data_IF_600556960459
#
_entry.id   IF_600556960459
#
_cell.length_a   1.000
_cell.length_b   1.000
_cell.length_c   1.000
_cell.angle_alpha   90.00
_cell.angle_beta   90.00
_cell.angle_gamma   90.00
#
_symmetry.space_group_name_H-M   'P 1'
#
loop_
_entity.id
_entity.type
_entity.pdbx_description
1 polymer ?
#
# COMPACT_ATOMS: atom_id res chain seq x y z
N UNK A 1 -24.30 -9.87 32.56
CA UNK A 1 -22.80 -9.02 32.27
C UNK A 1 -22.69 -7.82 30.90
N UNK A 2 -22.90 -7.02 30.97
CA UNK A 2 -22.75 -6.53 29.49
C UNK A 2 -21.82 -7.17 28.54
N UNK A 3 -22.39 -6.71 27.48
CA UNK A 3 -21.52 -6.97 26.24
C UNK A 3 -20.21 -6.16 26.25
N UNK A 4 -18.88 -7.18 25.20
CA UNK A 4 -17.79 -6.28 25.15
C UNK A 4 -17.24 -6.67 23.35
N UNK A 5 -16.74 -5.18 23.86
CA UNK A 5 -15.89 -5.35 21.99
C UNK A 5 -14.60 -5.07 22.05
N UNK A 6 -13.61 -6.12 22.70
CA UNK A 6 -12.62 -5.56 22.96
C UNK A 6 -11.38 -6.86 21.55
N UNK A 7 -12.22 -7.32 20.86
CA UNK A 7 -11.45 -8.04 19.85
C UNK A 7 -10.91 -7.04 18.66
N UNK A 8 -10.15 -7.65 17.78
CA UNK A 8 -10.08 -6.34 16.70
C UNK A 8 -10.98 -6.20 15.84
N UNK A 9 -12.40 -6.84 15.33
CA UNK A 9 -13.03 -6.69 14.57
C UNK A 9 -14.27 -6.13 15.87
N UNK A 10 -14.22 -5.54 16.62
CA UNK A 10 -15.12 -4.53 17.14
C UNK A 10 -16.83 -5.74 17.27
N UNK A 11 -16.67 -7.38 17.53
CA UNK A 11 -17.55 -7.86 17.49
C UNK A 11 -18.08 -8.21 18.23
N UNK A 12 -19.19 -8.31 19.33
CA UNK A 12 -20.11 -8.19 20.39
C UNK A 12 -19.33 -9.65 21.11
N UNK A 13 -18.64 -9.58 21.96
CA UNK A 13 -18.62 -10.85 22.94
C UNK A 13 -19.72 -10.78 23.89
N UNK A 14 -19.86 -12.01 23.77
CA UNK A 14 -20.73 -11.92 24.63
C UNK A 14 -20.91 -12.91 25.91
N UNK A 15 -21.52 -12.81 27.34
CA UNK A 15 -20.92 -13.51 28.41
C UNK A 15 -21.97 -14.38 28.68
N UNK A 16 -21.45 -15.59 29.51
CA UNK A 16 -22.25 -16.49 29.39
C UNK A 16 -23.37 -16.26 30.66
N UNK A 17 -24.33 -16.78 30.13
CA UNK A 17 -25.70 -16.59 30.22
C UNK A 17 -26.67 -15.52 29.77
N UNK A 18 -25.88 -14.53 29.04
CA UNK A 18 -26.41 -13.25 28.31
C UNK A 18 -27.00 -13.39 26.81
N UNK A 19 -27.97 -13.24 26.51
CA UNK A 19 -28.52 -13.26 25.01
C UNK A 19 -29.33 -14.32 24.84
N UNK A 20 -30.16 -14.66 26.13
CA UNK A 20 -31.33 -15.46 26.44
C UNK A 20 -32.19 -15.11 24.89
N UNK A 21 -33.01 -15.91 24.11
CA UNK A 21 -33.45 -15.48 23.31
C UNK A 21 -33.40 -14.50 22.11
N UNK A 22 -31.99 -13.76 22.08
CA UNK A 22 -31.29 -13.13 20.79
C UNK A 22 -29.60 -13.67 20.74
N UNK A 23 -29.47 -14.70 21.20
CA UNK A 23 -28.11 -15.23 21.00
C UNK A 23 -27.52 -14.98 19.30
N UNK A 24 -29.17 -16.05 19.13
CA UNK A 24 -28.57 -15.99 17.29
C UNK A 24 -28.82 -14.82 16.76
N UNK A 25 -29.27 -13.86 16.69
CA UNK A 25 -29.56 -12.17 16.22
C UNK A 25 -27.63 -11.73 16.13
N UNK A 26 -27.22 -11.81 17.48
CA UNK A 26 -26.11 -11.09 17.93
C UNK A 26 -25.22 -11.87 17.19
N UNK A 27 -25.41 -13.40 16.96
CA UNK A 27 -24.28 -14.45 16.28
C UNK A 27 -24.35 -14.41 14.50
N UNK A 28 -25.46 -14.11 13.99
CA UNK A 28 -25.65 -13.73 12.66
C UNK A 28 -25.29 -12.58 12.10
N UNK A 29 -25.16 -11.45 13.23
CA UNK A 29 -25.01 -10.32 13.05
C UNK A 29 -23.25 -9.89 13.44
N UNK A 30 -22.58 -10.85 14.21
CA UNK A 30 -21.12 -10.93 14.00
C UNK A 30 -20.65 -11.26 13.23
N UNK A 31 -21.40 -12.71 12.45
CA UNK A 31 -20.44 -13.16 10.94
C UNK A 31 -20.93 -12.23 10.17
N UNK A 32 -22.23 -11.51 9.99
CA UNK A 32 -21.65 -10.26 9.11
C UNK A 32 -20.72 -9.01 8.64
N UNK A 33 -20.39 -8.87 10.54
CA UNK A 33 -19.35 -7.81 10.57
C UNK A 33 -18.16 -8.98 9.98
N UNK A 34 -17.86 -9.49 10.18
CA UNK A 34 -16.84 -10.55 9.60
C UNK A 34 -16.95 -10.53 8.18
N UNK A 35 -18.19 -10.77 7.30
CA UNK A 35 -17.80 -10.66 5.71
C UNK A 35 -17.92 -9.10 5.39
N UNK A 36 -17.93 -8.21 6.39
CA UNK A 36 -17.53 -6.83 6.00
C UNK A 36 -16.59 -6.84 6.04
N UNK A 37 -15.48 -6.69 7.10
CA UNK A 37 -14.11 -7.15 7.44
C UNK A 37 -13.34 -7.78 6.37
N UNK A 38 -14.03 -8.46 5.64
CA UNK A 38 -12.92 -9.07 4.54
C UNK A 38 -13.33 -8.33 3.38
N UNK A 39 -14.55 -7.48 3.27
CA UNK A 39 -15.21 -7.13 2.21
C UNK A 39 -14.24 -5.65 1.38
N UNK A 40 -15.11 -5.65 0.58
CA UNK A 40 -14.48 -3.63 -0.11
C UNK A 40 -15.80 -2.74 0.52
N UNK A 41 -15.09 -1.46 1.00
CA UNK A 41 -16.04 -0.40 1.42
C UNK A 41 -15.15 0.94 0.85
N UNK A 42 -16.21 1.97 1.05
CA UNK A 42 -15.49 3.48 0.52
C UNK A 42 -16.08 4.52 1.53
N UNK A 43 -15.14 5.24 2.12
CA UNK A 43 -15.61 6.46 2.87
C UNK A 43 -15.18 7.94 2.11
N UNK A 44 -15.93 8.47 2.36
CA UNK A 44 -15.65 10.00 1.89
C UNK A 44 -14.49 10.42 3.08
N UNK A 45 -13.73 10.99 3.32
CA UNK A 45 -12.84 11.71 3.89
C UNK A 45 -13.47 13.26 3.86
N UNK A 46 -13.27 13.75 4.99
CA UNK A 46 -14.01 14.87 5.24
C UNK A 46 -12.89 16.14 4.90
N UNK A 47 -13.30 16.95 4.62
CA UNK A 47 -12.96 18.50 3.81
C UNK A 47 -12.17 19.21 5.25
N UNK A 48 -11.08 18.83 6.09
CA UNK A 48 -10.60 19.14 7.58
C UNK A 48 -9.16 18.56 7.25
N UNK A 49 -8.55 19.27 8.12
CA UNK A 49 -6.88 18.75 8.40
C UNK A 49 -6.63 17.36 9.30
N UNK A 50 -7.98 17.05 9.83
CA UNK A 50 -8.05 15.59 10.58
C UNK A 50 -9.63 14.62 10.18
N UNK A 51 -9.20 13.96 10.13
CA UNK A 51 -11.06 12.51 10.24
C UNK A 51 -10.32 11.43 10.68
N UNK A 52 -11.26 10.59 11.46
CA UNK A 52 -11.03 9.63 11.95
C UNK A 52 -12.17 8.56 11.23
N UNK A 53 -10.97 7.35 11.14
CA UNK A 53 -11.84 6.03 10.63
C UNK A 53 -11.94 5.15 11.83
N UNK A 54 -13.40 4.81 11.91
CA UNK A 54 -13.52 4.02 13.16
C UNK A 54 -14.36 3.00 13.25
N UNK A 55 -13.68 2.07 13.08
CA UNK A 55 -14.76 0.50 13.48
C UNK A 55 -15.81 0.51 14.93
N UNK A 56 -17.39 0.04 14.89
CA UNK A 56 -18.14 0.61 15.36
C UNK A 56 -18.22 -0.75 15.97
N UNK A 57 -18.34 -0.36 17.33
CA UNK A 57 -18.91 -1.42 18.16
C UNK A 57 -20.06 -2.67 17.77
N UNK A 58 -19.71 -3.73 17.21
CA UNK A 58 -20.92 -4.45 17.07
C UNK A 58 -22.08 -3.96 15.74
N UNK A 59 -21.56 -3.09 15.05
CA UNK A 59 -22.49 -2.39 14.33
C UNK A 59 -21.83 -2.58 13.15
N UNK A 60 -22.53 -2.19 11.95
CA UNK A 60 -22.21 -2.27 10.59
C UNK A 60 -21.40 -0.63 10.21
N UNK A 61 -20.45 -0.93 9.82
CA UNK A 61 -19.39 -0.04 9.07
C UNK A 61 -18.51 -0.39 7.95
N UNK A 62 -18.67 0.68 6.82
CA UNK A 62 -17.84 0.67 5.89
C UNK A 62 -15.90 0.25 6.28
N UNK A 63 -15.77 1.61 7.59
CA UNK A 63 -14.76 1.77 7.65
C UNK A 63 -13.58 0.17 7.91
N UNK A 64 -14.66 -0.97 8.78
CA UNK A 64 -14.13 -1.78 9.06
C UNK A 64 -13.36 -2.56 7.65
N UNK A 65 -13.86 -2.85 6.67
CA UNK A 65 -13.14 -3.57 5.14
C UNK A 65 -11.81 -3.62 5.16
N UNK A 66 -11.55 -4.99 4.83
CA UNK A 66 -10.28 -4.78 4.71
C UNK A 66 -9.24 -3.85 3.31
N UNK A 67 -10.38 -3.90 1.92
CA UNK A 67 -10.43 -3.18 1.16
C UNK A 67 -10.96 -2.02 0.87
N UNK A 68 -10.56 -0.55 1.31
CA UNK A 68 -11.00 0.57 2.07
C UNK A 68 -10.39 1.71 1.14
N UNK A 69 -11.94 2.18 0.07
CA UNK A 69 -11.12 3.24 -1.08
C UNK A 69 -11.65 4.61 -0.33
N UNK A 70 -10.63 5.06 -0.62
CA UNK A 70 -11.28 7.08 0.20
C UNK A 70 -11.54 7.51 -0.74
N UNK A 71 -11.87 8.62 -0.85
CA UNK A 71 -13.08 9.79 -1.45
C UNK A 71 -13.45 11.00 -0.96
N UNK A 72 -13.70 12.21 -1.37
CA UNK A 72 -13.41 13.00 -1.06
C UNK A 72 -12.69 13.98 -0.34
N UNK A 73 -12.67 14.46 0.63
CA UNK A 73 -11.94 15.64 1.21
C UNK A 73 -11.45 17.46 -0.24
N UNK A 74 -10.83 17.81 0.65
CA UNK A 74 -10.45 19.35 0.46
C UNK A 74 -9.28 19.79 0.47
N UNK A 75 -8.57 18.89 0.96
CA UNK A 75 -6.64 19.17 1.64
C UNK A 75 -6.60 17.61 2.17
N UNK A 76 -5.08 18.31 2.45
CA UNK A 76 -4.03 17.15 2.77
C UNK A 76 -5.39 16.97 4.36
N UNK A 77 -4.82 15.54 4.78
CA UNK A 77 -5.89 14.93 5.72
C UNK A 77 -5.04 14.05 7.02
N UNK A 78 -4.53 14.76 7.94
CA UNK A 78 -4.77 13.46 8.74
C UNK A 78 -5.68 12.53 9.86
N UNK A 79 -5.19 11.26 9.19
CA UNK A 79 -6.83 10.07 9.36
C UNK A 79 -6.38 9.38 10.41
N UNK A 80 -6.85 9.60 11.94
CA UNK A 80 -7.06 8.39 13.03
C UNK A 80 -7.64 6.92 12.40
N UNK A 81 -6.63 6.00 12.62
CA UNK A 81 -7.21 4.74 12.87
C UNK A 81 -7.61 4.06 14.31
N UNK A 82 -9.25 3.96 14.38
CA UNK A 82 -9.73 4.13 15.73
C UNK A 82 -10.77 3.02 15.48
N UNK A 83 -11.14 2.27 16.72
CA UNK A 83 -10.01 2.40 18.19
C UNK A 83 -8.39 1.98 17.98
N UNK A 84 -8.05 2.89 18.27
CA UNK A 84 -6.20 2.44 18.67
C UNK A 84 -5.90 1.62 19.19
N UNK A 85 -6.57 0.45 19.74
CA UNK A 85 -5.82 -0.92 20.25
C UNK A 85 -6.47 -2.03 19.54
N UNK A 86 -7.20 -1.30 18.16
CA UNK A 86 -7.43 -2.61 17.43
C UNK A 86 -6.04 -3.17 15.86
N UNK A 87 -5.34 -4.17 16.30
CA UNK A 87 -4.35 -4.72 15.39
C UNK A 87 -5.23 -5.14 13.91
N UNK A 88 -5.09 -4.30 13.29
CA UNK A 88 -5.81 -4.70 11.66
C UNK A 88 -4.71 -4.22 10.58
N UNK A 89 -5.06 -5.24 9.50
CA UNK A 89 -4.25 -4.93 8.23
C UNK A 89 -5.96 -4.29 7.31
N UNK A 90 -5.33 -3.23 6.51
CA UNK A 90 -5.76 -2.71 5.24
C UNK A 90 -5.48 -2.35 4.33
N UNK A 91 -6.03 -2.91 3.37
CA UNK A 91 -5.51 -2.17 1.84
C UNK A 91 -6.03 -1.35 1.37
N UNK A 92 -5.16 0.18 1.77
CA UNK A 92 -5.99 1.79 1.29
C UNK A 92 -5.93 2.34 0.28
N UNK A 93 -7.00 2.27 -0.58
CA UNK A 93 -6.85 3.15 -1.97
C UNK A 93 -7.34 4.65 -1.55
N UNK A 94 -6.22 5.47 -1.83
CA UNK A 94 -6.28 6.86 -1.69
C UNK A 94 -7.07 7.04 -3.05
N UNK A 95 -8.28 7.43 -3.24
CA UNK A 95 -8.97 8.04 -4.40
C UNK A 95 -8.74 9.76 -4.58
N UNK A 96 -8.88 10.41 -3.23
CA UNK A 96 -9.01 11.82 -3.20
C UNK A 96 -6.97 12.43 -4.34
N UNK A 97 -7.57 13.91 -4.19
CA UNK A 97 -6.95 14.81 -4.67
C UNK A 97 -5.13 14.77 -3.91
N UNK A 98 -5.47 14.59 -2.66
CA UNK A 98 -4.61 15.01 -1.51
C UNK A 98 -3.82 14.23 -1.09
N UNK A 99 -2.71 14.14 -0.47
CA UNK A 99 -2.02 13.00 0.72
C UNK A 99 -2.63 12.90 1.78
N UNK A 100 -2.87 11.59 2.39
CA UNK A 100 -3.96 11.31 3.07
C UNK A 100 -2.83 10.78 4.20
N UNK A 101 -2.48 11.02 5.51
CA UNK A 101 -1.59 10.47 6.47
C UNK A 101 -2.20 9.47 7.79
N UNK A 102 -2.26 8.61 7.40
CA UNK A 102 -2.29 7.27 8.80
C UNK A 102 -1.85 7.03 9.66
N UNK A 103 -2.64 7.19 10.88
CA UNK A 103 -2.13 7.55 12.45
C UNK A 103 -3.11 6.69 13.60
N UNK A 104 -2.11 5.97 14.33
CA UNK A 104 -2.87 5.25 15.18
C UNK A 104 -2.48 5.50 16.68
N UNK A 105 -1.87 6.53 16.83
CA UNK A 105 -1.05 7.01 18.21
C UNK A 105 0.38 7.94 17.90
N UNK A 106 1.07 7.88 19.01
CA UNK A 106 2.30 8.60 18.45
C UNK A 106 3.32 7.79 18.30
N UNK A 107 3.20 6.94 17.56
CA UNK A 107 4.57 6.23 17.04
C UNK A 107 4.42 6.58 15.43
N UNK A 108 5.14 5.63 14.69
CA UNK A 108 5.14 6.40 13.30
C UNK A 108 3.85 5.90 12.34
N UNK A 109 4.25 7.00 11.55
CA UNK A 109 2.79 7.29 10.49
C UNK A 109 2.77 7.04 9.25
N UNK A 110 2.07 6.33 8.18
CA UNK A 110 1.79 6.28 6.65
C UNK A 110 1.69 6.92 6.05
N UNK A 111 2.14 7.69 5.31
CA UNK A 111 1.71 8.84 4.28
C UNK A 111 1.07 7.84 2.97
N UNK A 112 -0.24 8.15 2.36
CA UNK A 112 -0.15 8.02 0.79
C UNK A 112 -0.62 8.48 0.10
N UNK A 113 -0.10 8.86 -0.68
CA UNK A 113 -0.26 9.73 -1.98
C UNK A 113 -1.60 10.01 -2.51
N UNK A 114 -1.84 11.32 -3.44
CA UNK A 114 -3.30 10.95 -4.36
C UNK A 114 -2.83 9.87 -5.15
N UNK A 115 -3.89 9.27 -5.46
CA UNK A 115 -4.02 7.99 -6.66
C UNK A 115 -3.41 6.68 -6.31
N UNK A 116 -2.29 7.09 -5.04
CA UNK A 116 -2.10 5.54 -4.89
C UNK A 116 -2.55 4.43 -3.60
N UNK A 117 -2.25 3.08 -3.73
CA UNK A 117 -3.19 2.21 -3.07
C UNK A 117 -1.90 1.57 -1.88
N UNK A 118 -1.76 1.62 -0.77
CA UNK A 118 -0.85 0.78 -0.08
C UNK A 118 -1.46 -0.22 0.68
N UNK A 119 -0.70 -1.20 1.25
CA UNK A 119 -1.21 -2.39 2.41
C UNK A 119 -0.99 -1.81 3.61
N UNK A 120 -1.39 -1.29 5.07
CA UNK A 120 -0.99 -0.57 6.15
C UNK A 120 -1.70 -1.93 7.35
N UNK A 121 -0.69 -1.64 8.42
CA UNK A 121 -1.19 -2.38 9.38
C UNK A 121 -1.18 -1.51 10.93
N UNK A 122 -1.99 -1.85 11.73
CA UNK A 122 -1.61 -1.19 13.21
C UNK A 122 -1.39 -2.15 13.90
N UNK A 123 -0.84 -2.08 15.14
CA UNK A 123 0.45 -2.97 16.00
C UNK A 123 -0.75 -3.04 17.07
N UNK A 124 -1.91 -2.06 17.14
CA UNK A 124 -3.00 -1.78 18.23
C UNK A 124 -2.92 -1.72 20.21
N UNK A 125 -1.59 -1.37 19.90
CA UNK A 125 -0.68 -0.22 20.92
C UNK A 125 -1.50 0.43 22.10
N UNK A 126 -2.39 0.94 21.44
CA UNK A 126 -3.28 2.46 21.65
C UNK A 126 -2.80 3.57 21.70
N UNK A 127 -2.41 4.60 22.54
CA UNK A 127 -1.28 5.71 22.47
C UNK A 127 -0.44 5.73 21.90
N UNK A 128 0.22 4.45 21.77
CA UNK A 128 1.72 4.76 21.71
C UNK A 128 2.01 3.94 19.73
N UNK A 129 0.47 3.46 19.36
CA UNK A 129 0.37 2.80 18.52
C UNK A 129 1.17 3.12 17.28
N UNK A 130 1.17 2.08 16.26
CA UNK A 130 2.27 2.41 14.98
C UNK A 130 1.62 1.94 13.76
N UNK A 131 1.64 2.59 12.78
CA UNK A 131 1.08 2.61 11.33
C UNK A 131 2.24 1.75 10.64
N UNK A 132 2.46 0.44 10.16
CA UNK A 132 3.46 -0.25 9.07
C UNK A 132 2.55 0.26 7.74
N UNK A 133 3.98 0.73 6.82
CA UNK A 133 3.50 0.29 5.43
C UNK A 133 4.09 -1.47 5.15
N UNK A 134 3.20 -1.73 4.84
CA UNK A 134 3.57 -3.65 4.96
C UNK A 134 4.47 -3.57 3.71
N UNK A 135 4.58 -3.54 2.51
CA UNK A 135 5.21 -3.67 1.48
C UNK A 135 6.90 -2.58 1.60
N UNK A 136 6.99 -1.62 2.67
CA UNK A 136 8.36 -0.87 2.90
C UNK A 136 9.45 -2.57 3.17
N UNK A 137 10.51 -2.78 2.07
CA UNK A 137 11.64 -3.16 2.74
C UNK A 137 10.91 -4.58 1.97
N UNK A 138 9.99 -5.09 1.11
CA UNK A 138 9.56 -6.05 0.57
C UNK A 138 10.76 -7.15 0.40
N UNK A 139 11.18 -8.04 0.34
CA UNK A 139 12.08 -9.19 -0.15
C UNK A 139 11.20 -10.29 -0.68
N UNK A 140 11.05 -10.53 -2.03
CA UNK A 140 10.67 -11.07 -3.15
C UNK A 140 11.55 -12.19 -3.67
N UNK A 141 11.29 -13.38 -3.06
CA UNK A 141 12.10 -14.58 -3.39
C UNK A 141 11.48 -15.60 -4.24
N UNK A 142 12.13 -15.43 -5.49
CA UNK A 142 12.14 -16.25 -6.72
C UNK A 142 11.81 -15.11 -7.73
N UNK A 143 10.91 -15.46 -8.81
CA UNK A 143 10.70 -14.77 -10.30
C UNK A 143 9.77 -13.96 -9.94
N UNK A 144 9.54 -12.56 -10.18
CA UNK A 144 8.44 -11.86 -9.93
C UNK A 144 8.36 -11.37 -11.70
N UNK A 145 7.02 -11.41 -11.92
CA UNK A 145 6.53 -11.27 -13.25
C UNK A 145 6.09 -10.27 -13.50
N UNK A 146 6.42 -9.14 -14.07
CA UNK A 146 5.33 -7.84 -14.23
C UNK A 146 5.34 -6.89 -15.65
N UNK A 147 3.92 -6.50 -16.00
CA UNK A 147 3.76 -6.34 -17.34
C UNK A 147 4.43 -5.23 -17.67
N UNK A 148 5.15 -4.21 -16.91
CA UNK A 148 5.76 -3.09 -16.76
C UNK A 148 6.37 -2.68 -15.62
N UNK A 149 7.62 -2.10 -15.55
CA UNK A 149 8.03 -1.82 -14.44
C UNK A 149 8.60 -0.63 -14.37
N UNK A 150 8.38 0.08 -13.69
CA UNK A 150 8.70 1.76 -13.60
C UNK A 150 9.62 1.71 -11.95
N UNK A 151 10.78 2.39 -12.32
CA UNK A 151 11.17 2.47 -11.28
C UNK A 151 11.75 3.98 -10.94
N UNK A 152 11.42 4.41 -9.78
CA UNK A 152 11.52 6.01 -9.46
C UNK A 152 13.02 6.61 -8.98
N UNK A 153 13.49 5.26 -8.61
CA UNK A 153 15.15 5.52 -7.73
C UNK A 153 16.14 4.53 -8.52
N UNK A 154 17.14 4.44 -8.09
CA UNK A 154 17.93 3.79 -8.11
C UNK A 154 18.00 2.39 -8.34
N UNK A 155 18.27 1.28 -9.60
CA UNK A 155 18.14 0.22 -9.76
C UNK A 155 19.86 -0.48 -9.54
N UNK A 156 19.59 -0.74 -8.35
CA UNK A 156 20.89 -1.46 -8.22
C UNK A 156 21.01 -3.37 -8.36
N UNK A 157 21.42 -3.97 -9.21
CA UNK A 157 21.58 -5.43 -9.64
C UNK A 157 22.76 -6.13 -9.63
N UNK A 158 23.10 -7.31 -8.43
CA UNK A 158 24.11 -7.86 -7.67
C UNK A 158 24.03 -8.48 -9.34
N UNK A 159 22.97 -9.14 -10.60
CA UNK A 159 23.51 -10.29 -10.82
C UNK A 159 23.42 -10.05 -12.81
N UNK A 160 22.92 -11.08 -13.15
CA UNK A 160 23.17 -10.69 -14.55
C UNK A 160 22.12 -9.85 -15.25
N UNK A 161 22.03 -9.02 -16.25
CA UNK A 161 20.63 -8.15 -16.27
C UNK A 161 20.76 -9.07 -18.03
N UNK A 162 19.52 -9.90 -18.09
CA UNK A 162 19.73 -10.09 -19.61
C UNK A 162 18.32 -9.78 -20.09
N UNK A 163 18.23 -9.00 -21.13
CA UNK A 163 17.02 -8.20 -22.39
C UNK A 163 16.81 -9.30 -23.19
N UNK A 164 15.44 -9.35 -23.42
CA UNK A 164 14.82 -10.42 -24.32
C UNK A 164 15.52 -11.90 -24.82
N UNK A 165 15.52 -12.81 -25.38
CA UNK A 165 15.75 -14.03 -25.92
C UNK A 165 16.73 -13.73 -27.20
N UNK A 166 17.30 -15.09 -27.27
CA UNK A 166 18.04 -15.41 -28.42
C UNK A 166 17.04 -15.10 -29.85
N UNK A 167 17.37 -14.58 -31.09
CA UNK A 167 16.13 -14.78 -31.97
C UNK A 167 15.01 -13.32 -31.84
N UNK A 168 14.94 -12.84 -30.28
CA UNK A 168 14.04 -12.09 -30.18
C UNK A 168 14.58 -10.59 -29.29
N UNK A 169 15.21 -9.86 -29.51
CA UNK A 169 16.19 -8.98 -29.12
C UNK A 169 14.72 -7.57 -28.53
N UNK A 170 15.26 -6.81 -27.65
CA UNK A 170 14.74 -5.49 -27.33
C UNK A 170 15.95 -4.47 -27.62
N UNK A 171 15.24 -3.40 -27.43
CA UNK A 171 15.90 -1.82 -27.73
C UNK A 171 16.49 -1.71 -25.92
N UNK A 172 17.54 -1.65 -26.00
CA UNK A 172 17.72 -0.62 -24.57
C UNK A 172 18.59 0.37 -24.74
N UNK A 173 17.87 1.48 -23.94
CA UNK A 173 17.93 2.96 -24.69
C UNK A 173 18.65 3.50 -22.65
N UNK A 174 19.44 4.37 -22.60
CA UNK A 174 20.17 4.55 -21.50
C UNK A 174 20.58 6.65 -22.07
N UNK A 175 19.63 7.37 -21.81
CA UNK A 175 19.53 8.51 -21.62
C UNK A 175 20.67 9.43 -20.82
N UNK A 176 21.55 10.56 -21.59
CA UNK A 176 21.70 11.53 -21.26
C UNK A 176 21.31 12.48 -20.57
N UNK A 177 22.04 13.54 -19.41
CA UNK A 177 21.46 14.52 -18.83
C UNK A 177 20.84 15.76 -20.41
N UNK A 178 22.01 15.88 -20.99
CA UNK A 178 21.55 16.84 -22.15
C UNK A 178 20.13 15.97 -23.23
N UNK A 179 19.41 16.96 -23.30
CA UNK A 179 18.58 16.17 -24.72
C UNK A 179 19.23 15.89 -26.04
N UNK A 180 18.73 14.55 -25.90
CA UNK A 180 19.23 14.10 -27.62
C UNK A 180 20.59 13.08 -27.39
N UNK A 181 21.22 13.42 -26.23
CA UNK A 181 22.43 12.48 -26.05
C UNK A 181 21.79 10.61 -24.85
N UNK A 182 21.95 9.96 -25.81
CA UNK A 182 22.02 8.29 -25.57
C UNK A 182 22.98 7.85 -25.84
N UNK A 183 22.63 6.37 -25.36
CA UNK A 183 23.21 5.16 -25.58
C UNK A 183 22.23 4.14 -26.20
N UNK A 184 22.07 3.29 -27.08
CA UNK A 184 21.09 2.70 -27.80
C UNK A 184 21.58 1.36 -27.94
N UNK A 185 21.18 0.12 -27.95
CA UNK A 185 21.21 -1.24 -28.58
C UNK A 185 20.20 -1.00 -29.44
N UNK A 186 20.54 -1.31 -30.26
CA UNK A 186 19.28 -0.98 -31.36
C UNK A 186 19.18 -2.36 -32.23
N UNK A 187 18.16 -2.76 -31.68
CA UNK A 187 17.87 -4.58 -31.76
C UNK A 187 17.15 -5.12 -33.34
N UNK A 188 16.57 -4.17 -34.41
CA UNK A 188 16.67 -4.36 -35.53
C UNK A 188 17.87 -4.05 -36.55
N UNK A 189 18.94 -3.08 -35.89
CA UNK A 189 19.99 -3.00 -36.94
C UNK A 189 21.24 -3.62 -36.12
N UNK A 190 21.15 -4.93 -35.24
CA UNK A 190 21.79 -5.15 -34.44
C UNK A 190 23.57 -4.51 -33.75
N UNK A 191 23.34 -3.32 -33.63
CA UNK A 191 24.27 -2.42 -33.38
C UNK A 191 23.74 -1.26 -32.06
N UNK A 192 25.09 -1.14 -31.73
CA UNK A 192 25.06 -0.23 -30.26
C UNK A 192 25.34 1.69 -31.30
N UNK A 193 24.53 1.89 -30.92
CA UNK A 193 24.19 3.67 -31.46
C UNK A 193 25.07 4.42 -30.27
N UNK A 194 25.28 5.42 -30.27
CA UNK A 194 26.01 6.67 -29.29
C UNK A 194 25.78 7.76 -30.00
N UNK A 195 25.17 8.45 -29.53
CA UNK A 195 24.40 9.68 -29.67
C UNK A 195 25.05 11.16 -28.43
N UNK A 196 26.39 11.61 -28.62
CA UNK A 196 27.19 12.19 -27.54
C UNK A 196 28.70 11.44 -27.85
N UNK A 197 29.71 12.20 -26.92
CA UNK A 197 31.10 11.78 -26.87
C UNK A 197 31.38 10.48 -26.36
N UNK A 198 32.07 9.59 -26.83
CA UNK A 198 32.72 8.63 -26.11
C UNK A 198 33.94 8.85 -25.38
N UNK A 199 33.85 8.89 -24.05
CA UNK A 199 35.16 9.09 -23.29
C UNK A 199 35.85 7.68 -22.46
N UNK A 200 36.78 7.52 -23.71
CA UNK A 200 37.15 5.76 -22.96
C UNK A 200 38.07 6.40 -21.98
N UNK A 201 38.25 5.74 -21.18
CA UNK A 201 39.05 6.33 -20.27
C UNK A 201 39.95 5.18 -19.75
N UNK A 202 41.31 4.58 -20.32
CA UNK A 202 41.94 4.04 -20.34
C UNK A 202 42.92 3.60 -19.14
N UNK A 203 42.61 2.40 -18.53
CA UNK A 203 43.81 2.33 -17.66
C UNK A 203 44.97 1.62 -18.35
N UNK A 204 45.29 2.12 -19.87
CA UNK A 204 47.14 1.45 -20.49
C UNK A 204 46.06 0.30 -21.82
N UNK A 205 44.52 -0.18 -21.72
CA UNK A 205 44.11 -1.01 -22.78
C UNK A 205 43.45 -0.59 -23.61
N UNK A 206 43.82 -0.40 -24.78
CA UNK A 206 43.11 -0.11 -25.94
C UNK A 206 41.84 -1.37 -26.49
N UNK A 207 40.67 -0.63 -27.23
CA UNK A 207 40.01 -1.52 -27.71
C UNK A 207 40.48 -1.59 -29.38
#
# INVERSE_FOLDING_TARGET
MASTYVNNLRLNEMATGDGSGTWGTTTNLNLSLIGQALGYGTRAIADASTDNITIADGASDSDRAMYLKLTGGGQACTVSLLPNTASKVWMMENATSYTLTFTCGSGANVAILAGETKIIATDGAGSGGVVYDVLTDTNLAGTTKTAALTNAGALSNQGTVTVGVDDTGYDVKFFGATSGNYMLWDESADSLLVNGDIDMVTNGNRI
#
